data_IF_755996258277
#
_entry.id   IF_755996258277
#
_cell.length_a   1.000
_cell.length_b   1.000
_cell.length_c   1.000
_cell.angle_alpha   90.00
_cell.angle_beta   90.00
_cell.angle_gamma   90.00
#
_symmetry.space_group_name_H-M   'P 1'
#
loop_
_entity.id
_entity.type
_entity.pdbx_description
1 polymer ?
#
# COMPACT_ATOMS: atom_id res chain seq x y z
N UNK A 1 -15.35 15.59 1.65
CA UNK A 1 -14.41 14.21 1.68
C UNK A 1 -13.77 13.65 0.14
N UNK A 2 -12.89 13.08 -0.38
CA UNK A 2 -11.96 13.03 -1.71
C UNK A 2 -11.24 11.51 -1.28
N UNK A 3 -11.28 10.51 -1.34
CA UNK A 3 -11.39 9.50 -1.46
C UNK A 3 -10.51 9.70 -3.01
N UNK A 4 -9.22 9.30 -2.45
CA UNK A 4 -8.11 9.34 -3.63
C UNK A 4 -8.33 7.67 -4.27
N UNK A 5 -9.39 7.65 -5.25
CA UNK A 5 -9.39 6.75 -5.85
C UNK A 5 -8.12 6.28 -6.76
N UNK A 6 -7.01 6.20 -6.55
CA UNK A 6 -5.76 5.24 -6.73
C UNK A 6 -6.79 4.13 -8.16
N UNK A 7 -7.00 4.36 -9.03
CA UNK A 7 -8.05 3.28 -10.07
C UNK A 7 -6.69 2.65 -10.32
N UNK A 8 -6.46 1.31 -10.57
CA UNK A 8 -5.13 0.73 -11.00
C UNK A 8 -5.90 1.23 -12.72
N UNK A 9 -4.37 1.45 -13.47
CA UNK A 9 -4.21 1.66 -15.28
C UNK A 9 -4.90 0.58 -15.32
N UNK A 10 -5.56 -0.08 -15.06
CA UNK A 10 -5.87 -1.16 -15.57
C UNK A 10 -6.10 -1.11 -17.91
N UNK A 11 -5.86 0.11 -18.52
CA UNK A 11 -5.62 0.28 -20.12
C UNK A 11 -3.81 0.04 -20.10
N UNK A 12 -3.24 0.57 -19.36
CA UNK A 12 -2.19 0.60 -19.22
C UNK A 12 -1.30 -1.08 -18.59
N UNK A 13 -1.91 -1.94 -18.25
CA UNK A 13 -1.36 -3.45 -17.91
C UNK A 13 -1.57 -4.63 -19.08
N UNK A 14 -2.35 -4.45 -19.47
CA UNK A 14 -3.02 -5.26 -21.13
C UNK A 14 -1.48 -5.54 -21.30
N UNK A 15 -1.05 -4.27 -22.53
CA UNK A 15 0.12 -4.45 -23.23
C UNK A 15 1.44 -5.09 -22.35
N UNK A 16 1.49 -4.33 -21.37
CA UNK A 16 2.55 -4.77 -20.41
C UNK A 16 2.75 -6.21 -20.01
N UNK A 17 1.20 -7.14 -19.78
CA UNK A 17 1.73 -8.22 -19.70
C UNK A 17 1.86 -9.03 -20.79
N UNK A 18 1.21 -8.41 -22.64
CA UNK A 18 1.30 -9.48 -23.29
C UNK A 18 2.86 -9.27 -23.57
N UNK A 19 3.87 -8.04 -23.58
CA UNK A 19 5.06 -8.15 -23.67
C UNK A 19 5.86 -9.04 -22.78
N UNK A 20 5.30 -9.28 -21.17
CA UNK A 20 6.24 -10.00 -20.51
C UNK A 20 5.88 -11.55 -21.20
N UNK A 21 5.02 -11.84 -21.03
CA UNK A 21 4.47 -13.25 -21.97
C UNK A 21 5.75 -13.45 -23.66
N UNK A 22 4.85 -13.04 -24.12
CA UNK A 22 5.99 -13.06 -25.48
C UNK A 22 7.82 -12.91 -25.12
N UNK A 23 8.58 -12.60 -24.02
CA UNK A 23 9.39 -12.37 -23.25
C UNK A 23 9.58 -13.85 -22.93
N UNK A 24 8.94 -13.90 -21.72
CA UNK A 24 9.21 -15.27 -20.86
C UNK A 24 8.63 -16.18 -20.94
N UNK A 25 7.66 -16.59 -21.74
CA UNK A 25 6.40 -17.21 -22.20
C UNK A 25 5.17 -17.13 -20.72
N UNK A 26 4.18 -17.89 -21.05
CA UNK A 26 2.86 -17.81 -20.31
C UNK A 26 3.29 -18.31 -18.86
N UNK A 27 3.75 -19.53 -18.78
CA UNK A 27 4.57 -20.44 -17.59
C UNK A 27 4.92 -19.80 -16.43
N UNK A 28 6.32 -18.95 -17.23
CA UNK A 28 6.89 -18.04 -16.15
C UNK A 28 6.71 -16.97 -15.81
N UNK A 29 5.48 -16.13 -16.43
CA UNK A 29 4.42 -15.09 -16.24
C UNK A 29 3.46 -15.18 -15.29
N UNK A 30 2.66 -16.42 -15.31
CA UNK A 30 1.64 -16.83 -14.44
C UNK A 30 2.37 -17.60 -12.74
N UNK A 31 3.46 -18.07 -12.99
CA UNK A 31 4.26 -18.29 -11.73
C UNK A 31 5.25 -17.15 -10.82
N UNK A 32 5.34 -16.26 -11.86
CA UNK A 32 5.68 -15.16 -11.48
C UNK A 32 4.39 -13.85 -10.42
N UNK A 33 3.44 -14.18 -11.51
CA UNK A 33 1.96 -13.54 -10.48
C UNK A 33 1.78 -14.59 -9.41
N UNK A 34 1.24 -15.42 -9.99
CA UNK A 34 1.20 -16.94 -8.18
C UNK A 34 2.41 -16.07 -7.00
N UNK A 35 3.63 -15.95 -7.11
CA UNK A 35 4.61 -15.67 -6.10
C UNK A 35 4.47 -14.52 -5.15
N UNK A 36 3.69 -13.18 -6.54
CA UNK A 36 3.37 -12.13 -6.12
C UNK A 36 2.48 -11.73 -5.39
N UNK A 37 1.28 -12.30 -5.53
CA UNK A 37 -0.09 -12.36 -4.74
C UNK A 37 0.75 -13.66 -3.49
N UNK A 38 1.40 -14.42 -3.38
CA UNK A 38 1.85 -14.84 -1.87
C UNK A 38 2.59 -14.01 -1.08
N UNK A 39 3.56 -12.70 -1.93
CA UNK A 39 4.98 -12.53 -0.86
C UNK A 39 4.06 -10.90 -0.79
N UNK A 40 3.12 -10.34 -1.52
CA UNK A 40 2.84 -8.81 -1.24
C UNK A 40 2.49 -8.42 -0.22
N UNK A 41 2.06 -9.68 1.25
CA UNK A 41 1.54 -8.89 2.02
C UNK A 41 2.93 -8.91 3.33
N UNK A 42 3.98 -9.51 2.77
CA UNK A 42 5.52 -9.25 3.90
C UNK A 42 6.12 -8.57 3.19
N UNK A 43 6.23 -7.68 2.84
CA UNK A 43 7.31 -6.97 1.83
C UNK A 43 6.78 -5.21 1.42
N UNK A 44 5.37 -5.09 2.08
CA UNK A 44 4.76 -3.88 1.80
C UNK A 44 5.55 -2.90 3.17
N UNK A 45 6.41 -2.07 3.00
CA UNK A 45 6.92 -1.24 4.13
C UNK A 45 4.94 -0.49 4.28
N UNK A 46 5.21 -1.00 6.06
CA UNK A 46 4.11 -0.74 6.96
C UNK A 46 4.04 0.59 6.42
N UNK A 47 2.92 1.81 6.00
CA UNK A 47 3.06 3.39 5.88
C UNK A 47 2.89 3.69 7.08
N UNK A 48 4.10 4.76 6.93
CA UNK A 48 4.93 5.33 8.58
C UNK A 48 3.44 5.61 9.36
N UNK A 49 3.17 5.42 10.37
CA UNK A 49 2.33 5.32 11.45
C UNK A 49 1.99 6.73 11.42
N UNK A 50 0.27 6.84 11.41
CA UNK A 50 -0.15 7.99 11.33
C UNK A 50 -0.09 8.63 12.73
N UNK A 51 0.08 7.81 13.73
CA UNK A 51 0.56 8.45 15.20
C UNK A 51 1.78 9.02 14.96
N UNK A 52 2.51 8.90 14.30
CA UNK A 52 4.61 9.11 13.90
C UNK A 52 4.06 10.71 12.91
N UNK A 53 2.85 11.09 12.82
CA UNK A 53 3.37 12.06 11.74
C UNK A 53 3.31 12.75 12.32
N UNK A 54 4.23 14.23 11.89
CA UNK A 54 4.31 15.41 13.09
C UNK A 54 2.91 16.42 12.05
N UNK A 55 2.39 17.77 13.29
CA UNK A 55 1.18 18.21 12.92
C UNK A 55 0.96 19.07 11.77
N UNK A 56 2.16 19.49 10.93
CA UNK A 56 1.79 19.82 9.41
C UNK A 56 1.83 19.26 8.72
N UNK A 57 2.15 17.88 9.02
CA UNK A 57 1.90 17.05 8.08
C UNK A 57 0.74 16.36 7.92
N UNK A 58 -0.23 16.28 9.23
CA UNK A 58 -1.54 15.95 9.12
C UNK A 58 -2.23 17.03 8.76
N UNK A 59 -1.84 18.23 9.19
CA UNK A 59 -2.71 19.57 8.04
C UNK A 59 -3.15 19.40 6.73
N UNK A 60 -2.04 19.17 6.35
CA UNK A 60 -1.68 19.19 4.69
C UNK A 60 -2.71 17.76 4.26
N UNK A 61 -2.43 16.73 5.19
CA UNK A 61 -3.24 15.31 4.33
C UNK A 61 -4.81 15.15 5.09
N UNK A 62 -5.55 16.74 5.94
CA UNK A 62 -6.89 16.63 6.19
C UNK A 62 -7.10 15.70 7.65
N UNK A 63 -5.84 15.48 8.28
CA UNK A 63 -6.16 14.82 9.61
C UNK A 63 -6.32 15.49 10.79
N UNK A 64 -7.14 15.11 11.73
CA UNK A 64 -7.26 15.92 12.80
C UNK A 64 -6.18 16.24 13.70
N UNK A 65 -5.99 16.79 14.88
CA UNK A 65 -5.04 17.06 15.22
C UNK A 65 -4.35 15.78 16.05
N UNK A 66 -3.26 15.35 16.69
CA UNK A 66 -3.31 14.32 17.33
C UNK A 66 -3.92 14.61 18.80
N UNK A 67 -4.20 13.60 19.52
CA UNK A 67 -5.12 13.90 20.47
C UNK A 67 -3.77 13.81 21.73
N UNK A 68 -4.51 14.01 22.97
CA UNK A 68 -3.47 14.10 23.76
C UNK A 68 -3.07 12.77 24.15
N UNK A 69 -1.60 12.38 24.47
CA UNK A 69 -0.99 11.03 24.51
C UNK A 69 -1.42 10.12 25.83
N UNK A 70 -3.06 10.11 25.85
CA UNK A 70 -3.06 9.25 27.33
C UNK A 70 -2.46 7.80 27.27
N UNK A 71 -1.59 7.47 28.06
CA UNK A 71 -1.30 5.72 28.50
C UNK A 71 -2.75 5.00 28.49
N UNK A 72 -3.03 4.16 27.51
CA UNK A 72 -4.14 3.23 28.05
C UNK A 72 -3.71 2.59 29.20
N UNK A 73 -5.10 2.75 29.86
CA UNK A 73 -4.65 2.13 31.71
C UNK A 73 -4.19 0.31 31.17
N UNK A 74 -4.44 -0.19 30.56
CA UNK A 74 -3.90 -1.84 29.89
C UNK A 74 -2.85 -1.84 29.48
N UNK A 75 -1.49 -1.05 30.01
CA UNK A 75 -0.25 -0.98 29.75
C UNK A 75 0.30 -1.52 31.06
N UNK A 76 -0.14 -0.70 32.18
CA UNK A 76 0.37 -1.12 33.46
C UNK A 76 0.51 -2.30 34.17
N UNK A 77 0.55 -3.49 33.24
CA UNK A 77 0.62 -4.69 33.92
C UNK A 77 1.24 -6.07 33.75
#
# INVERSE_FOLDING_TARGET
MMIAQMTPQAPALRPALHRLIARHGAAAVTFALFRALLIRRRKRPRPPDAYRLSPHMRRDIGLPPAGPHVPKYYELR
#
